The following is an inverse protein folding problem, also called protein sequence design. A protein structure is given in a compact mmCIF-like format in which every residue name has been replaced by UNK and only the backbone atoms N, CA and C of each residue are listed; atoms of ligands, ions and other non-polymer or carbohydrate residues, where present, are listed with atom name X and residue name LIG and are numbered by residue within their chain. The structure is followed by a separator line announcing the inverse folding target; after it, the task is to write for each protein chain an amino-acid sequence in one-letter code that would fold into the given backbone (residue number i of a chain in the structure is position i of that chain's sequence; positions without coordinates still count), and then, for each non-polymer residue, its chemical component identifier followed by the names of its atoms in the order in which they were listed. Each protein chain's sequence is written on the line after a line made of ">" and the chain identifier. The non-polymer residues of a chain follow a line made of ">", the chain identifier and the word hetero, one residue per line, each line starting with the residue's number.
data_IF_474447134346
#
_entry.id   IF_474447134346
#
_cell.length_a   1.000
_cell.length_b   1.000
_cell.length_c   1.000
_cell.angle_alpha   90.00
_cell.angle_beta   90.00
_cell.angle_gamma   90.00
#
_symmetry.space_group_name_H-M   'P 1'
#
loop_
_entity.id
_entity.type
_entity.pdbx_description
1 polymer ?
#
# COMPACT_ATOMS: atom_id res chain seq x y z
N UNK A 1 13.72 8.54 -9.91
CA UNK A 1 12.53 8.54 -8.39
C UNK A 1 12.77 7.28 -7.83
N UNK A 2 12.96 7.91 -6.25
CA UNK A 2 13.40 6.94 -5.30
C UNK A 2 12.85 6.11 -4.51
N UNK A 3 12.30 4.65 -5.99
CA UNK A 3 11.92 3.84 -5.16
C UNK A 3 12.16 3.13 -3.85
N UNK A 4 11.66 2.82 -3.32
CA UNK A 4 12.53 2.39 -1.92
C UNK A 4 13.07 1.54 -2.20
N UNK A 5 15.07 1.22 -1.80
CA UNK A 5 16.08 -0.05 -2.17
C UNK A 5 15.25 -1.18 -1.75
N UNK A 6 14.22 -1.82 -1.62
CA UNK A 6 13.58 -2.97 -1.52
C UNK A 6 14.12 -3.44 -2.55
N UNK A 7 14.99 -4.54 -2.28
CA UNK A 7 15.41 -6.09 -2.97
C UNK A 7 14.57 -7.06 -3.24
N UNK A 8 14.00 -6.91 -2.63
CA UNK A 8 12.83 -8.02 -2.45
C UNK A 8 11.60 -7.80 -2.28
N UNK A 9 10.93 -8.43 -3.59
CA UNK A 9 9.73 -7.68 -3.69
C UNK A 9 8.41 -8.90 -2.35
N UNK A 10 9.24 -9.95 -2.06
CA UNK A 10 8.47 -10.80 -0.50
C UNK A 10 8.21 -10.11 0.85
N UNK A 11 9.28 -9.15 1.23
CA UNK A 11 9.31 -8.06 1.99
C UNK A 11 8.78 -7.21 2.04
N UNK A 12 8.47 -6.64 1.08
CA UNK A 12 7.53 -5.15 0.04
C UNK A 12 6.19 -5.97 0.76
N UNK A 13 5.68 -7.22 -0.47
CA UNK A 13 4.22 -7.33 -0.15
C UNK A 13 3.86 -7.86 1.45
N UNK A 14 5.10 -8.60 1.88
CA UNK A 14 4.41 -8.92 3.72
C UNK A 14 4.61 -8.41 4.99
N UNK A 15 5.17 -7.10 4.76
CA UNK A 15 5.63 -5.91 5.87
C UNK A 15 5.25 -4.79 5.54
N UNK A 16 4.75 -4.16 4.46
CA UNK A 16 4.39 -3.05 4.11
C UNK A 16 3.06 -3.22 3.25
N UNK A 17 3.12 -3.76 2.43
CA UNK A 17 1.66 -4.18 1.53
C UNK A 17 0.84 -4.57 2.39
N UNK A 18 0.69 -6.10 2.43
CA UNK A 18 0.02 -6.34 3.38
C UNK A 18 -0.84 -6.05 4.81
N UNK A 19 -0.06 -5.66 5.70
CA UNK A 19 -0.13 -4.71 6.92
C UNK A 19 -0.82 -3.57 6.70
N UNK A 20 -0.17 -2.79 5.35
CA UNK A 20 -1.40 -1.55 5.18
C UNK A 20 -2.47 -1.54 4.49
N UNK A 21 -3.23 -2.51 4.19
CA UNK A 21 -4.21 -3.34 3.55
C UNK A 21 -5.02 -3.69 5.08
N UNK A 22 -4.32 -4.44 5.64
CA UNK A 22 -5.11 -4.62 6.87
C UNK A 22 -5.36 -3.67 8.16
N UNK A 23 -4.69 -2.62 7.78
CA UNK A 23 -4.86 -1.22 8.95
C UNK A 23 -5.89 -0.60 8.58
N UNK A 24 -6.48 -0.95 7.07
CA UNK A 24 -7.15 0.05 6.10
C UNK A 24 -6.89 0.95 5.69
N UNK A 25 -5.61 1.63 5.35
CA UNK A 25 -4.78 2.39 4.75
C UNK A 25 -4.67 3.00 3.57
N UNK A 26 -4.60 0.99 2.80
CA UNK A 26 -4.75 0.70 1.36
C UNK A 26 -5.59 0.12 1.11
N UNK A 27 -6.42 -0.07 -0.41
CA UNK A 27 -7.14 -1.00 -0.67
C UNK A 27 -6.86 -1.61 -2.18
N UNK A 28 -7.41 -3.00 -2.77
CA UNK A 28 -6.99 -3.51 -3.81
C UNK A 28 -8.18 -3.23 -5.00
N UNK A 29 -7.70 -2.28 -5.93
CA UNK A 29 -8.70 -1.82 -7.03
C UNK A 29 -9.41 -3.43 -7.61
N UNK A 30 -8.79 -4.54 -7.95
CA UNK A 30 -9.41 -5.48 -8.53
C UNK A 30 -9.44 -7.30 -7.30
N UNK A 31 -10.46 -6.56 -6.07
CA UNK A 31 -10.45 -7.53 -4.91
C UNK A 31 -10.65 -8.75 -5.63
N UNK A 32 -11.46 -9.48 -6.55
CA UNK A 32 -11.78 -10.93 -7.08
C UNK A 32 -10.57 -11.32 -7.89
N UNK A 33 -9.52 -10.63 -8.01
CA UNK A 33 -8.53 -11.38 -8.50
C UNK A 33 -7.38 -10.74 -7.73
N UNK A 34 -6.95 -11.10 -6.19
CA UNK A 34 -5.45 -10.59 -5.85
C UNK A 34 -4.30 -11.23 -6.42
N UNK A 35 -4.35 -12.14 -7.33
CA UNK A 35 -3.25 -12.60 -8.06
C UNK A 35 -2.82 -11.70 -9.21
N UNK A 36 -3.51 -10.97 -9.58
CA UNK A 36 -3.85 -10.66 -11.19
C UNK A 36 -2.37 -9.40 -11.43
N UNK A 37 -1.77 -9.80 -12.61
CA UNK A 37 -0.72 -8.63 -12.71
C UNK A 37 -1.15 -7.23 -13.05
N UNK A 38 -2.39 -7.06 -13.13
CA UNK A 38 -2.82 -5.25 -13.22
C UNK A 38 -3.51 -4.96 -11.92
N UNK A 39 -3.16 -6.06 -10.87
CA UNK A 39 -3.00 -5.31 -9.94
C UNK A 39 -2.47 -4.30 -8.80
N UNK A 40 -3.74 -3.41 -8.92
CA UNK A 40 -3.54 -1.91 -8.59
C UNK A 40 -3.33 -1.63 -6.79
N UNK A 41 -3.13 -0.66 -6.26
CA UNK A 41 -3.59 -0.43 -4.87
C UNK A 41 -3.95 1.40 -4.38
N UNK A 42 -4.77 1.59 -3.92
CA UNK A 42 -5.33 3.06 -3.98
C UNK A 42 -5.45 3.20 -2.73
N UNK A 43 -4.78 4.83 -1.90
CA UNK A 43 -5.29 5.29 -0.71
C UNK A 43 -6.78 5.18 -0.41
N UNK A 44 -7.16 4.82 1.09
CA UNK A 44 -8.68 5.10 1.70
C UNK A 44 -8.39 6.00 1.88
N UNK A 45 -9.24 6.65 2.82
CA UNK A 45 -9.46 8.12 3.29
C UNK A 45 -9.34 7.82 4.62
N UNK A 46 -8.51 7.19 5.56
CA UNK A 46 -7.80 6.93 6.52
C UNK A 46 -6.33 7.23 5.88
N UNK A 47 -6.15 6.40 5.23
CA UNK A 47 -4.73 6.10 4.37
C UNK A 47 -4.57 7.82 3.78
N UNK A 48 -5.80 8.78 2.99
CA UNK A 48 -4.89 10.00 2.96
C UNK A 48 -5.26 10.92 4.14
N UNK A 49 -5.84 10.78 5.41
CA UNK A 49 -5.78 11.08 6.57
C UNK A 49 -4.12 11.04 6.93
N UNK A 50 -3.82 9.95 7.22
CA UNK A 50 -2.30 9.68 7.87
C UNK A 50 -1.24 10.43 7.31
N UNK A 51 -1.83 10.44 5.81
CA UNK A 51 -0.86 11.46 4.96
C UNK A 51 -0.70 12.61 4.92
N UNK A 52 -1.72 12.99 5.51
CA UNK A 52 -2.02 14.69 5.24
C UNK A 52 -1.03 15.16 7.03
N UNK A 53 -1.22 14.24 8.03
CA UNK A 53 -0.99 14.48 8.75
C UNK A 53 0.49 14.46 8.98
N UNK A 54 1.34 13.61 8.06
CA UNK A 54 2.51 13.42 7.56
C UNK A 54 3.32 14.59 7.21
N UNK A 55 3.09 15.21 6.43
CA UNK A 55 3.26 16.86 5.50
C UNK A 55 2.66 17.47 6.61
N UNK A 56 2.74 17.63 7.71
CA UNK A 56 2.58 19.08 8.72
C UNK A 56 3.90 19.32 10.07
N UNK A 57 5.34 18.31 9.53
CA UNK A 57 6.15 18.14 10.41
C UNK A 57 7.29 18.53 9.66
#
# INVERSE_FOLDING_TARGET
>A
MATLKLQDEKHLREHYQQIAIKRGLIEMTIPDKPRSRLQKYRLTDLGKQVLATKNTH
#
